data_IF_179198356374
#
_entry.id   IF_179198356374
#
_cell.length_a   1.000
_cell.length_b   1.000
_cell.length_c   1.000
_cell.angle_alpha   90.00
_cell.angle_beta   90.00
_cell.angle_gamma   90.00
#
_symmetry.space_group_name_H-M   'P 1'
#
loop_
_entity.id
_entity.type
_entity.pdbx_description
1 polymer ?
#
# COMPACT_ATOMS: atom_id res chain seq x y z
N UNK A 1 -74.20 -34.70 50.29
CA UNK A 1 -73.86 -34.71 49.04
C UNK A 1 -72.47 -34.11 48.99
N UNK A 2 -71.58 -34.82 48.86
CA UNK A 2 -70.12 -34.28 48.88
C UNK A 2 -70.24 -33.85 47.22
N UNK A 3 -69.42 -32.53 46.98
CA UNK A 3 -68.98 -32.23 45.82
C UNK A 3 -67.84 -32.89 45.53
N UNK A 4 -67.98 -32.98 44.11
CA UNK A 4 -66.94 -34.00 43.43
C UNK A 4 -65.04 -33.29 43.22
N UNK A 5 -64.17 -34.25 43.14
CA UNK A 5 -62.82 -33.36 43.29
C UNK A 5 -62.29 -33.04 41.71
N UNK A 6 -62.25 -31.58 41.94
CA UNK A 6 -62.30 -30.82 40.56
C UNK A 6 -60.92 -31.00 39.79
N UNK A 7 -62.04 -31.45 38.48
CA UNK A 7 -60.11 -31.87 37.54
C UNK A 7 -59.12 -31.24 37.74
N UNK A 8 -58.34 -32.56 37.93
CA UNK A 8 -56.49 -32.08 37.39
C UNK A 8 -56.43 -33.24 36.21
N UNK A 9 -55.47 -32.47 35.36
CA UNK A 9 -54.74 -32.74 34.40
C UNK A 9 -55.50 -32.56 32.86
N UNK A 10 -55.46 -31.09 32.97
CA UNK A 10 -55.16 -30.44 31.51
C UNK A 10 -53.41 -30.40 31.27
N UNK A 11 -52.82 -32.21 31.40
CA UNK A 11 -51.74 -31.58 31.05
C UNK A 11 -51.54 -32.00 29.46
N UNK A 12 -51.65 -30.39 28.77
CA UNK A 12 -51.28 -30.48 27.49
C UNK A 12 -49.78 -31.57 27.18
N UNK A 13 -49.85 -32.49 26.73
CA UNK A 13 -48.66 -33.28 26.14
C UNK A 13 -48.46 -32.87 25.10
N UNK A 14 -47.66 -31.71 24.45
CA UNK A 14 -47.13 -31.27 23.35
C UNK A 14 -46.54 -32.71 22.58
N UNK A 15 -46.72 -33.49 21.52
CA UNK A 15 -46.03 -34.22 20.90
C UNK A 15 -44.36 -33.81 20.82
N UNK A 16 -43.92 -34.45 21.43
CA UNK A 16 -41.94 -34.59 21.56
C UNK A 16 -41.73 -34.05 20.46
N UNK A 17 -42.56 -34.71 19.37
CA UNK A 17 -41.63 -34.20 17.74
C UNK A 17 -41.81 -32.97 17.69
N UNK A 18 -42.95 -32.42 17.56
CA UNK A 18 -43.00 -30.83 17.76
C UNK A 18 -42.41 -29.79 18.39
N UNK A 19 -41.94 -30.35 19.07
CA UNK A 19 -40.41 -29.77 20.12
C UNK A 19 -39.45 -30.11 19.35
N UNK A 20 -39.37 -30.75 19.34
CA UNK A 20 -37.32 -31.34 18.41
C UNK A 20 -37.63 -30.51 17.04
N UNK A 21 -38.74 -30.39 16.42
CA UNK A 21 -38.39 -29.65 15.24
C UNK A 21 -38.13 -28.17 15.43
N UNK A 22 -39.31 -27.68 16.13
CA UNK A 22 -38.84 -25.62 16.88
C UNK A 22 -37.43 -25.81 16.92
N UNK A 23 -36.87 -26.58 18.14
CA UNK A 23 -35.57 -26.40 18.39
C UNK A 23 -34.64 -26.25 17.42
N UNK A 24 -34.71 -27.75 16.66
CA UNK A 24 -33.50 -27.92 15.26
C UNK A 24 -33.94 -26.45 14.55
N UNK A 25 -35.29 -26.35 14.07
CA UNK A 25 -35.10 -24.35 13.78
C UNK A 25 -34.39 -23.16 14.33
N UNK A 26 -34.60 -23.43 15.66
CA UNK A 26 -34.15 -22.29 15.81
C UNK A 26 -32.59 -22.52 16.25
N UNK A 27 -32.21 -23.34 16.01
CA UNK A 27 -30.53 -23.79 16.06
C UNK A 27 -30.06 -23.34 14.57
N UNK A 28 -30.93 -23.80 13.57
CA UNK A 28 -30.76 -23.91 11.92
C UNK A 28 -30.99 -21.69 11.87
N UNK A 29 -31.42 -21.18 12.71
CA UNK A 29 -31.58 -19.87 12.71
C UNK A 29 -30.19 -19.39 13.14
N UNK A 30 -30.02 -19.53 14.83
CA UNK A 30 -29.24 -19.33 15.01
C UNK A 30 -27.72 -19.49 14.28
N UNK A 31 -27.48 -20.59 13.73
CA UNK A 31 -26.38 -20.75 12.62
C UNK A 31 -26.60 -19.99 11.54
N UNK A 32 -27.23 -19.77 10.88
CA UNK A 32 -27.53 -19.05 9.84
C UNK A 32 -27.61 -17.11 10.14
N UNK A 33 -27.84 -16.82 11.43
CA UNK A 33 -27.50 -15.62 12.18
C UNK A 33 -26.26 -15.40 12.40
N UNK A 34 -25.35 -16.48 12.82
CA UNK A 34 -23.73 -16.47 13.32
C UNK A 34 -23.13 -16.87 12.38
N UNK A 35 -23.13 -16.96 10.94
CA UNK A 35 -22.56 -17.01 9.42
C UNK A 35 -22.85 -15.18 8.82
N UNK A 36 -24.43 -14.84 9.01
CA UNK A 36 -24.48 -13.88 8.84
C UNK A 36 -23.75 -12.74 9.23
N UNK A 37 -23.51 -12.74 10.91
CA UNK A 37 -22.53 -12.06 11.98
C UNK A 37 -21.16 -11.51 11.47
N UNK A 38 -20.71 -13.03 10.78
CA UNK A 38 -19.60 -13.72 10.50
C UNK A 38 -18.82 -12.82 9.43
N UNK A 39 -19.52 -12.86 8.17
CA UNK A 39 -19.52 -12.05 6.78
C UNK A 39 -19.35 -10.43 6.82
N UNK A 40 -20.34 -9.83 7.79
CA UNK A 40 -20.69 -8.59 8.11
C UNK A 40 -19.31 -8.06 8.74
N UNK A 41 -18.70 -8.63 9.88
CA UNK A 41 -17.53 -8.69 10.53
C UNK A 41 -16.34 -8.80 9.48
N UNK A 42 -16.45 -9.71 8.84
CA UNK A 42 -15.26 -9.68 7.45
C UNK A 42 -15.12 -8.82 6.55
N UNK A 43 -16.33 -8.18 6.07
CA UNK A 43 -16.24 -7.15 5.33
C UNK A 43 -16.02 -5.83 5.57
N UNK A 44 -16.38 -5.56 6.89
CA UNK A 44 -15.73 -4.19 8.02
C UNK A 44 -14.00 -4.58 8.38
N UNK A 45 -14.14 -5.42 8.48
CA UNK A 45 -12.62 -5.51 8.73
C UNK A 45 -11.54 -5.47 7.10
N UNK A 46 -12.27 -5.73 6.35
CA UNK A 46 -11.28 -5.69 4.70
C UNK A 46 -11.75 -4.13 4.65
N UNK A 47 -12.77 -3.03 5.23
CA UNK A 47 -13.13 -2.06 4.54
C UNK A 47 -12.23 -0.81 5.78
N UNK A 48 -11.61 -1.19 6.62
CA UNK A 48 -10.88 -1.19 7.85
C UNK A 48 -9.30 -0.61 7.35
N UNK A 49 -9.15 -1.96 6.54
CA UNK A 49 -7.78 -2.48 5.66
C UNK A 49 -7.57 -1.72 5.12
N UNK A 50 -8.97 -1.17 3.98
CA UNK A 50 -8.35 -0.47 2.93
C UNK A 50 -8.52 0.72 3.05
N UNK A 51 -9.32 1.30 4.43
CA UNK A 51 -8.66 2.85 4.65
C UNK A 51 -7.36 3.10 4.96
N UNK A 52 -6.60 1.82 5.93
CA UNK A 52 -5.40 1.97 6.60
C UNK A 52 -4.62 2.28 5.63
N UNK A 53 -4.69 1.48 4.97
CA UNK A 53 -3.52 1.69 3.23
C UNK A 53 -3.69 3.15 2.80
N UNK A 54 -5.24 3.26 2.25
CA UNK A 54 -5.17 4.58 2.48
C UNK A 54 -4.45 5.74 2.69
N UNK A 55 -5.02 5.80 4.14
CA UNK A 55 -4.66 6.59 5.20
C UNK A 55 -2.94 6.42 4.59
N UNK A 56 -2.34 5.37 5.02
CA UNK A 56 0.10 5.37 5.30
C UNK A 56 0.14 5.96 3.24
N UNK A 57 -0.65 5.52 2.56
CA UNK A 57 -0.33 5.96 1.76
C UNK A 57 -0.24 7.38 1.57
N UNK A 58 -1.40 7.82 1.43
CA UNK A 58 -1.42 9.89 1.67
C UNK A 58 -0.64 10.23 2.73
N UNK A 59 -0.35 10.05 4.01
CA UNK A 59 0.69 10.29 5.05
C UNK A 59 2.39 10.66 4.46
N UNK A 60 2.47 9.05 3.76
CA UNK A 60 3.67 9.04 2.99
C UNK A 60 3.60 10.39 1.93
N UNK A 61 2.33 10.99 1.54
CA UNK A 61 2.36 11.53 0.15
C UNK A 61 2.69 12.95 0.85
N UNK A 62 1.90 13.77 2.03
CA UNK A 62 1.99 14.41 2.61
C UNK A 62 3.56 14.54 3.46
N UNK A 63 4.18 13.99 4.03
CA UNK A 63 5.79 13.70 4.22
C UNK A 63 6.78 14.06 2.78
N UNK A 64 6.10 13.64 1.94
CA UNK A 64 7.10 13.72 0.66
C UNK A 64 6.82 15.61 -0.30
N UNK A 65 5.90 15.79 0.09
CA UNK A 65 5.40 17.19 -0.08
C UNK A 65 5.83 18.30 1.09
N UNK A 66 5.98 18.08 2.26
CA UNK A 66 6.55 18.74 3.09
C UNK A 66 8.15 18.95 3.11
N UNK A 67 8.80 17.98 2.55
CA UNK A 67 10.13 18.11 2.13
C UNK A 67 10.43 18.95 1.33
N UNK A 68 9.23 18.20 -0.28
CA UNK A 68 9.71 19.51 -1.41
C UNK A 68 9.35 21.00 -1.06
N UNK A 69 8.16 20.62 -0.31
CA UNK A 69 8.64 22.29 0.36
C UNK A 69 9.60 23.07 1.02
N UNK A 70 10.02 22.23 1.94
CA UNK A 70 11.02 22.96 2.78
C UNK A 70 12.29 22.87 1.92
N UNK A 71 12.71 22.21 0.93
CA UNK A 71 13.90 22.12 -0.16
C UNK A 71 13.74 23.32 -0.90
N UNK A 72 12.61 24.01 -1.12
CA UNK A 72 11.92 24.80 -2.27
C UNK A 72 12.30 26.23 -1.49
N UNK A 73 11.98 25.89 -0.21
CA UNK A 73 12.10 27.21 1.04
C UNK A 73 13.41 27.74 1.15
N UNK A 74 14.50 26.70 1.29
CA UNK A 74 15.82 26.31 1.36
C UNK A 74 16.25 27.29 0.29
N UNK A 75 16.33 26.96 -1.08
CA UNK A 75 16.08 27.02 -2.58
C UNK A 75 16.52 28.78 -2.20
N UNK A 76 14.82 29.18 -1.92
CA UNK A 76 14.43 30.42 -1.99
C UNK A 76 14.96 31.69 -1.01
N UNK A 77 15.60 30.83 0.20
CA UNK A 77 16.21 31.18 1.35
C UNK A 77 17.96 31.88 0.78
N UNK A 78 18.10 31.32 0.32
CA UNK A 78 19.81 31.44 -0.76
C UNK A 78 19.37 32.09 -1.75
N UNK A 79 18.14 31.91 -2.65
CA UNK A 79 17.93 33.21 -4.16
C UNK A 79 18.98 34.53 -3.84
N UNK A 80 18.87 35.30 -2.43
CA UNK A 80 19.34 36.40 -2.65
C UNK A 80 20.92 36.58 -2.62
N UNK A 81 21.63 35.08 -2.46
CA UNK A 81 23.44 35.28 -2.08
C UNK A 81 23.87 35.53 -3.45
N UNK A 82 24.55 35.79 -4.07
CA UNK A 82 25.50 36.44 -5.00
C UNK A 82 25.98 35.02 -5.63
N UNK A 83 26.56 34.23 -4.66
CA UNK A 83 27.75 33.07 -4.72
C UNK A 83 26.67 31.74 -5.25
N UNK A 84 25.13 31.80 -4.64
CA UNK A 84 24.54 30.97 -5.01
C UNK A 84 23.98 30.98 -6.86
N UNK A 85 23.32 32.32 -7.06
CA UNK A 85 23.24 32.44 -8.41
C UNK A 85 24.23 32.44 -9.51
N UNK A 86 24.92 32.46 -9.03
CA UNK A 86 26.17 32.75 -9.93
C UNK A 86 26.25 31.09 -10.25
N UNK A 87 26.21 29.98 -8.84
CA UNK A 87 26.48 28.79 -9.11
C UNK A 87 25.44 28.18 -10.25
N UNK A 88 24.03 28.55 -9.58
CA UNK A 88 22.51 28.06 -10.41
C UNK A 88 22.97 28.49 -11.73
N UNK A 89 23.09 29.60 -12.05
CA UNK A 89 23.65 29.89 -13.75
C UNK A 89 24.37 29.38 -14.73
N UNK A 90 25.62 28.67 -13.65
CA UNK A 90 26.76 27.59 -14.27
C UNK A 90 26.13 26.82 -14.70
N UNK A 91 25.18 25.98 -13.70
CA UNK A 91 24.22 24.78 -13.70
C UNK A 91 23.56 24.80 -14.81
N UNK A 92 22.89 26.21 -15.44
CA UNK A 92 21.92 25.93 -16.02
C UNK A 92 22.16 26.21 -17.25
N UNK A 93 24.06 26.45 -17.26
CA UNK A 93 24.73 26.59 -19.19
C UNK A 93 24.56 28.07 -19.02
N UNK A 94 24.23 29.07 -18.20
CA UNK A 94 24.50 30.33 -18.30
C UNK A 94 26.37 30.87 -17.90
N UNK A 95 26.83 31.62 -18.86
CA UNK A 95 28.26 31.95 -18.96
C UNK A 95 28.30 32.96 -18.82
N UNK A 96 29.52 34.23 -17.94
CA UNK A 96 29.56 35.79 -17.99
C UNK A 96 29.93 36.05 -19.25
N UNK A 97 29.97 37.21 -19.89
CA UNK A 97 29.36 37.72 -20.82
C UNK A 97 31.43 38.08 -21.25
N UNK A 98 32.18 37.71 -20.16
CA UNK A 98 33.58 38.18 -20.26
C UNK A 98 34.28 36.82 -20.36
N UNK A 99 33.30 35.93 -20.51
CA UNK A 99 33.96 34.33 -19.63
C UNK A 99 34.10 33.29 -20.75
N UNK A 100 34.89 32.86 -21.27
CA UNK A 100 34.77 31.98 -22.50
C UNK A 100 34.72 30.72 -22.36
N UNK A 101 33.71 30.39 -22.89
CA UNK A 101 33.36 28.74 -22.73
C UNK A 101 34.36 27.74 -23.98
N UNK A 102 35.46 27.14 -23.46
CA UNK A 102 35.48 26.04 -24.40
C UNK A 102 34.86 24.63 -24.36
N UNK A 103 33.91 24.85 -25.19
CA UNK A 103 33.13 23.93 -26.10
C UNK A 103 34.64 22.71 -26.90
N UNK A 104 34.73 21.43 -25.81
CA UNK A 104 35.69 20.47 -26.43
C UNK A 104 35.21 19.99 -27.36
N UNK A 105 35.76 18.95 -28.31
CA UNK A 105 35.45 18.34 -29.18
C UNK A 105 34.49 16.94 -28.54
N UNK A 106 33.16 16.13 -28.96
CA UNK A 106 32.39 15.08 -28.70
C UNK A 106 33.79 14.31 -28.69
N UNK A 107 34.15 13.99 -27.36
CA UNK A 107 34.67 12.31 -27.66
C UNK A 107 33.57 11.50 -28.09
N UNK A 108 33.38 11.24 -28.93
CA UNK A 108 32.94 9.77 -29.60
C UNK A 108 33.88 8.99 -28.96
N UNK A 109 33.19 8.23 -28.02
CA UNK A 109 33.58 7.15 -27.74
C UNK A 109 33.70 6.22 -28.66
N UNK A 110 34.72 5.79 -29.23
CA UNK A 110 35.21 4.62 -29.94
C UNK A 110 34.87 3.42 -28.91
N UNK A 111 33.80 2.62 -29.72
CA UNK A 111 33.60 1.48 -29.28
C UNK A 111 35.12 0.73 -28.69
N UNK A 112 34.79 -0.17 -27.84
CA UNK A 112 36.05 -0.67 -27.30
C UNK A 112 35.04 -1.76 -27.69
N UNK A 113 36.11 -2.30 -29.13
CA UNK A 113 36.24 -3.44 -29.86
C UNK A 113 36.28 -4.54 -28.43
N UNK A 114 35.44 -5.06 -27.33
CA UNK A 114 35.41 -5.96 -26.61
C UNK A 114 35.17 -7.56 -27.62
N UNK A 115 36.53 -8.24 -28.56
CA UNK A 115 36.45 -9.19 -29.12
C UNK A 115 37.29 -9.98 -28.62
N UNK A 116 36.67 -11.26 -27.76
CA UNK A 116 37.12 -11.86 -26.82
C UNK A 116 38.31 -12.70 -27.59
N UNK A 117 38.23 -12.86 -28.58
CA UNK A 117 38.96 -14.05 -29.91
C UNK A 117 40.13 -13.70 -30.37
N UNK A 118 40.81 -12.32 -29.51
CA UNK A 118 42.48 -12.28 -29.88
C UNK A 118 42.80 -13.27 -28.59
N UNK A 119 42.83 -14.68 -28.23
CA UNK A 119 43.86 -15.12 -27.12
C UNK A 119 45.04 -15.92 -28.82
N UNK A 120 45.91 -15.30 -28.75
CA UNK A 120 46.61 -16.25 -29.22
C UNK A 120 47.01 -17.26 -28.89
N UNK A 121 47.12 -18.55 -29.84
CA UNK A 121 46.95 -20.05 -29.46
C UNK A 121 48.10 -20.19 -28.57
N UNK A 122 48.48 -20.94 -27.49
CA UNK A 122 49.78 -21.31 -26.95
C UNK A 122 50.48 -22.50 -28.01
N UNK A 123 51.52 -21.87 -28.22
CA UNK A 123 52.63 -22.51 -29.48
C UNK A 123 52.89 -24.04 -28.86
N UNK A 124 52.67 -25.11 -29.40
CA UNK A 124 53.09 -26.07 -29.18
C UNK A 124 54.98 -26.33 -29.47
N UNK A 125 54.64 -26.89 -27.92
CA UNK A 125 56.60 -26.13 -27.34
C UNK A 125 57.50 -27.59 -28.31
N UNK A 126 58.62 -27.12 -28.00
CA UNK A 126 59.67 -28.20 -27.78
C UNK A 126 60.57 -27.45 -26.37
#
# INVERSE_FOLDING_TARGET
MPPEPAARAGERTRPVRVARFANAAIVVLCLVGSVQMLVLIGVEVQRLRHTEREVARLESEIIALDHASHDLLEIAGRAADAGYREQLARRQGYVFAFETRFVGPRSERVPVDTNPDTNPDPEPGR
#
